data_IF_500382554673
#
_entry.id   IF_500382554673
#
_cell.length_a   1.000
_cell.length_b   1.000
_cell.length_c   1.000
_cell.angle_alpha   90.00
_cell.angle_beta   90.00
_cell.angle_gamma   90.00
#
_symmetry.space_group_name_H-M   'P 1'
#
loop_
_entity.id
_entity.type
_entity.pdbx_description
1 polymer ?
#
# COMPACT_ATOMS: atom_id res chain seq x y z
N UNK A 1 -10.60 -1.15 -23.05
CA UNK A 1 -10.38 -2.00 -23.54
C UNK A 1 -9.31 -3.02 -23.12
N UNK A 2 -8.16 -2.69 -22.92
CA UNK A 2 -6.57 -3.75 -22.78
C UNK A 2 -7.12 -4.50 -21.27
N UNK A 3 -7.66 -3.50 -20.43
CA UNK A 3 -8.43 -4.21 -18.74
C UNK A 3 -9.09 -5.27 -19.20
N UNK A 4 -9.72 -5.40 -19.59
CA UNK A 4 -11.17 -5.93 -19.94
C UNK A 4 -11.24 -7.04 -21.13
N UNK A 5 -9.76 -7.23 -21.71
CA UNK A 5 -9.86 -8.21 -22.37
C UNK A 5 -9.26 -9.49 -21.82
N UNK A 6 -10.38 -10.33 -21.47
CA UNK A 6 -9.61 -11.84 -20.81
C UNK A 6 -9.86 -12.78 -21.90
N UNK A 7 -8.67 -13.81 -22.13
CA UNK A 7 -9.06 -14.67 -23.19
C UNK A 7 -10.01 -15.69 -23.08
N UNK A 8 -11.50 -15.37 -24.60
CA UNK A 8 -12.24 -16.27 -24.59
C UNK A 8 -13.67 -15.71 -24.31
N UNK A 9 -13.72 -14.40 -23.92
CA UNK A 9 -14.70 -14.32 -23.20
C UNK A 9 -15.04 -12.49 -24.39
N UNK A 10 -16.46 -12.11 -24.62
CA UNK A 10 -16.44 -11.25 -24.99
C UNK A 10 -16.83 -9.97 -24.38
N UNK A 11 -16.44 -9.22 -24.47
CA UNK A 11 -16.10 -7.87 -23.49
C UNK A 11 -17.14 -7.17 -23.76
N UNK A 12 -17.84 -6.58 -22.27
CA UNK A 12 -18.79 -6.21 -22.05
C UNK A 12 -18.28 -4.55 -21.76
N UNK A 13 -18.81 -3.48 -22.37
CA UNK A 13 -18.66 -2.40 -22.60
C UNK A 13 -19.80 -1.43 -21.68
N UNK A 14 -19.25 -0.80 -20.49
CA UNK A 14 -20.42 -0.06 -20.07
C UNK A 14 -19.77 1.36 -19.40
N UNK A 15 -20.34 2.51 -19.45
CA UNK A 15 -20.18 3.79 -19.48
C UNK A 15 -19.33 4.05 -18.25
N UNK A 16 -19.80 3.02 -17.01
CA UNK A 16 -19.09 3.42 -15.88
C UNK A 16 -17.53 2.61 -15.68
N UNK A 17 -17.13 1.77 -16.72
CA UNK A 17 -16.10 1.24 -17.32
C UNK A 17 -15.10 2.40 -18.12
N UNK A 18 -15.43 3.48 -19.03
CA UNK A 18 -15.41 4.49 -19.42
C UNK A 18 -14.74 5.33 -18.78
N UNK A 19 -15.71 5.90 -17.72
CA UNK A 19 -15.35 6.99 -16.73
C UNK A 19 -13.99 6.50 -16.29
N UNK A 20 -14.38 5.26 -15.23
CA UNK A 20 -13.21 4.80 -14.63
C UNK A 20 -11.92 4.97 -15.04
N UNK A 21 -11.67 4.58 -16.30
CA UNK A 21 -10.34 5.11 -17.60
C UNK A 21 -10.35 6.28 -17.22
N UNK A 22 -11.02 7.31 -17.43
CA UNK A 22 -10.93 8.63 -17.77
C UNK A 22 -10.35 9.29 -16.28
N UNK A 23 -10.76 8.23 -15.13
CA UNK A 23 -10.68 8.73 -14.09
C UNK A 23 -9.28 8.60 -13.55
N UNK A 24 -8.34 7.48 -14.38
CA UNK A 24 -7.17 7.18 -14.50
C UNK A 24 -6.34 7.83 -15.01
N UNK A 25 -6.79 8.64 -16.40
CA UNK A 25 -5.82 9.59 -16.84
C UNK A 25 -5.86 11.08 -16.39
N UNK A 26 -7.05 11.36 -15.69
CA UNK A 26 -7.37 12.24 -15.08
C UNK A 26 -6.31 12.39 -13.82
N UNK A 27 -6.28 11.43 -12.89
CA UNK A 27 -4.99 10.69 -11.54
C UNK A 27 -3.80 11.43 -12.46
N UNK A 28 -3.13 10.74 -13.47
CA UNK A 28 -1.87 10.79 -13.59
C UNK A 28 -1.89 12.37 -13.96
N UNK A 29 -2.53 12.82 -14.85
CA UNK A 29 -2.17 14.48 -15.30
C UNK A 29 -2.02 15.28 -13.83
N UNK A 30 -2.90 14.40 -12.78
CA UNK A 30 -2.88 15.60 -11.45
C UNK A 30 -1.43 15.53 -10.62
N UNK A 31 -1.30 14.06 -10.82
CA UNK A 31 0.33 14.10 -10.49
C UNK A 31 1.37 14.82 -11.33
N UNK A 32 1.20 14.84 -12.62
CA UNK A 32 2.23 15.60 -13.41
C UNK A 32 2.04 17.27 -12.73
N UNK A 33 1.02 17.83 -12.67
CA UNK A 33 0.76 19.09 -12.21
C UNK A 33 1.09 19.22 -10.78
N UNK A 34 1.11 17.99 -10.14
CA UNK A 34 1.66 18.07 -8.89
C UNK A 34 3.22 18.07 -8.59
N UNK A 35 3.72 17.68 -9.37
CA UNK A 35 5.57 18.10 -10.06
C UNK A 35 5.66 19.09 -10.56
N UNK A 36 4.86 19.66 -11.14
CA UNK A 36 5.03 20.93 -11.60
C UNK A 36 4.83 22.13 -10.41
N UNK A 37 3.93 22.23 -10.18
CA UNK A 37 3.36 23.08 -8.99
C UNK A 37 4.68 23.08 -8.06
N UNK A 38 5.91 21.86 -7.40
CA UNK A 38 6.63 21.83 -6.55
C UNK A 38 7.72 22.39 -7.23
N UNK A 39 8.26 22.60 -8.32
CA UNK A 39 9.17 22.71 -8.82
C UNK A 39 10.35 21.23 -8.67
N UNK A 40 9.90 19.99 -8.89
CA UNK A 40 10.65 19.03 -9.57
C UNK A 40 11.26 19.18 -10.78
N UNK A 41 12.50 19.06 -10.51
CA UNK A 41 13.32 19.00 -12.04
C UNK A 41 13.57 17.54 -12.12
N UNK A 42 13.84 17.06 -13.40
CA UNK A 42 13.98 15.61 -13.41
C UNK A 42 15.74 16.00 -13.24
N UNK A 43 16.74 14.87 -13.24
CA UNK A 43 17.76 14.54 -12.43
C UNK A 43 17.49 13.34 -13.47
N UNK A 44 18.43 13.40 -14.77
CA UNK A 44 19.11 12.50 -15.40
C UNK A 44 20.19 11.61 -14.95
N UNK A 45 21.31 11.69 -14.39
CA UNK A 45 21.97 10.86 -13.58
C UNK A 45 21.79 10.78 -12.48
N UNK A 46 20.98 10.85 -11.50
CA UNK A 46 20.27 10.51 -10.55
C UNK A 46 20.62 8.97 -10.15
N UNK A 47 21.11 8.01 -9.40
CA UNK A 47 21.21 6.90 -8.89
C UNK A 47 20.26 6.75 -7.82
N UNK A 48 19.50 5.79 -8.39
CA UNK A 48 18.32 5.51 -7.30
C UNK A 48 18.94 4.51 -6.17
N UNK A 49 20.21 3.92 -6.19
CA UNK A 49 20.82 3.14 -5.00
C UNK A 49 21.21 3.93 -3.89
N UNK A 50 21.17 5.03 -4.05
CA UNK A 50 21.41 6.03 -2.96
C UNK A 50 20.29 6.47 -2.31
N UNK A 51 19.56 5.52 -1.67
CA UNK A 51 18.09 6.02 -1.12
C UNK A 51 18.38 6.18 0.36
N UNK A 52 18.07 6.97 1.23
CA UNK A 52 18.22 7.19 2.59
C UNK A 52 16.48 6.85 3.46
N UNK A 53 15.85 7.25 2.86
CA UNK A 53 13.98 7.33 3.28
C UNK A 53 13.58 5.84 3.16
N UNK A 54 13.23 5.18 3.87
CA UNK A 54 12.25 4.26 3.78
C UNK A 54 11.18 4.11 2.94
N UNK A 55 10.27 5.04 3.11
CA UNK A 55 10.00 5.29 1.89
C UNK A 55 10.09 5.30 0.23
N UNK A 56 10.76 5.79 -0.35
CA UNK A 56 11.57 5.44 -1.29
C UNK A 56 12.01 4.31 -1.44
N UNK A 57 12.77 3.93 -0.38
CA UNK A 57 13.21 2.61 -0.57
C UNK A 57 12.07 1.39 -1.30
N UNK A 58 10.84 1.74 -0.15
CA UNK A 58 9.47 0.96 -0.57
C UNK A 58 8.82 1.48 -1.69
N UNK A 59 8.61 2.26 -2.21
CA UNK A 59 7.87 2.60 -4.01
C UNK A 59 9.06 2.19 -4.85
N UNK A 60 10.40 2.13 -4.74
CA UNK A 60 11.28 1.93 -5.69
C UNK A 60 11.30 -0.05 -5.31
N UNK A 61 11.02 -0.64 -4.17
CA UNK A 61 10.90 -2.26 -4.42
C UNK A 61 9.82 -2.13 -5.05
N UNK A 62 8.80 -2.03 -4.92
CA UNK A 62 7.33 -2.16 -5.62
C UNK A 62 7.16 -1.46 -7.04
N UNK A 63 7.95 -0.77 -7.14
CA UNK A 63 7.92 -0.49 -8.43
C UNK A 63 8.75 -1.81 -9.42
N UNK A 64 9.67 -1.85 -9.33
CA UNK A 64 10.41 -3.40 -9.52
C UNK A 64 9.26 -4.76 -9.14
N UNK A 65 9.17 -4.60 -8.44
CA UNK A 65 8.04 -5.91 -8.04
C UNK A 65 6.94 -6.11 -9.40
N UNK A 66 6.41 -4.57 -9.52
CA UNK A 66 5.34 -4.99 -10.82
C UNK A 66 5.77 -4.63 -12.04
N UNK A 67 7.31 -4.14 -12.38
CA UNK A 67 8.34 -3.84 -13.76
C UNK A 67 8.27 -5.40 -14.35
N UNK A 68 8.67 -6.42 -13.35
CA UNK A 68 8.40 -7.97 -13.18
C UNK A 68 7.56 -8.54 -13.41
N UNK A 69 6.53 -8.45 -13.15
CA UNK A 69 5.23 -8.71 -12.71
C UNK A 69 4.77 -8.42 -14.53
N UNK A 70 5.33 -7.22 -14.64
CA UNK A 70 4.34 -6.31 -16.21
C UNK A 70 4.99 -7.05 -17.58
N UNK A 71 6.27 -7.13 -17.51
CA UNK A 71 7.00 -7.85 -18.11
C UNK A 71 6.98 -9.36 -18.66
N UNK A 72 6.55 -9.79 -17.29
CA UNK A 72 5.96 -11.46 -17.16
C UNK A 72 4.78 -11.78 -18.07
N UNK A 73 3.73 -10.90 -17.32
CA UNK A 73 2.66 -10.99 -18.32
C UNK A 73 2.52 -10.58 -19.53
N UNK A 74 3.22 -9.38 -19.87
CA UNK A 74 3.33 -9.07 -21.50
C UNK A 74 3.99 -10.23 -22.61
N UNK A 75 5.34 -11.00 -22.18
CA UNK A 75 5.60 -12.04 -22.38
C UNK A 75 5.03 -13.21 -22.86
N UNK A 76 4.00 -13.67 -21.59
CA UNK A 76 2.93 -14.64 -21.86
C UNK A 76 1.61 -14.59 -22.07
N UNK A 77 1.14 -12.79 -22.82
CA UNK A 77 0.05 -12.22 -23.63
C UNK A 77 -0.83 -11.84 -22.64
N UNK A 78 -0.53 -11.86 -21.63
CA UNK A 78 -1.79 -11.48 -20.26
C UNK A 78 -1.94 -10.07 -20.20
N UNK A 79 -2.52 -9.47 -21.30
CA UNK A 79 -2.66 -7.96 -21.37
C UNK A 79 -3.37 -7.52 -19.72
N UNK A 80 -4.57 -8.06 -19.61
CA UNK A 80 -5.63 -8.03 -19.08
C UNK A 80 -4.91 -7.48 -17.61
N UNK A 81 -3.88 -8.40 -16.96
CA UNK A 81 -3.04 -8.81 -15.73
C UNK A 81 -1.89 -7.48 -15.63
N UNK A 82 -1.42 -7.33 -17.21
CA UNK A 82 -0.59 -6.38 -17.28
C UNK A 82 -0.52 -4.95 -16.57
N UNK A 83 -2.00 -4.49 -17.16
CA UNK A 83 -2.72 -3.52 -17.30
C UNK A 83 -3.34 -3.30 -15.36
N UNK A 84 -3.86 -4.02 -14.80
CA UNK A 84 -4.02 -4.86 -13.47
C UNK A 84 -3.08 -4.15 -12.74
N UNK A 85 -1.84 -4.81 -12.71
CA UNK A 85 -0.41 -4.42 -11.94
C UNK A 85 -0.16 -3.30 -12.35
N UNK A 86 -0.12 -2.23 -13.52
CA UNK A 86 0.29 -0.80 -13.49
C UNK A 86 -0.86 -0.60 -13.29
N UNK A 87 -1.93 -0.15 -13.14
CA UNK A 87 -3.30 0.26 -12.75
C UNK A 87 -2.85 0.06 -10.89
N UNK A 88 -2.99 -0.93 -10.28
CA UNK A 88 -2.78 -1.06 -9.16
C UNK A 88 -1.43 -0.10 -8.93
N UNK A 89 -0.22 -0.20 -9.25
CA UNK A 89 1.05 0.35 -8.56
C UNK A 89 0.57 1.66 -8.93
N UNK A 90 0.30 2.03 -9.92
CA UNK A 90 0.57 3.87 -10.37
C UNK A 90 -0.94 4.21 -9.47
N UNK A 91 -1.92 3.78 -9.05
CA UNK A 91 -3.51 4.66 -8.78
C UNK A 91 -3.21 4.30 -6.98
N UNK A 92 -2.81 2.84 -6.24
CA UNK A 92 -3.16 3.13 -5.11
C UNK A 92 -1.36 3.63 -4.62
N UNK A 93 -0.55 2.06 -5.23
CA UNK A 93 1.14 2.67 -3.87
C UNK A 93 1.64 4.22 -4.72
N UNK A 94 1.40 4.89 -5.97
CA UNK A 94 2.08 5.49 -6.03
C UNK A 94 1.30 6.78 -5.20
N UNK A 95 0.13 6.75 -6.22
CA UNK A 95 -1.06 8.15 -5.99
C UNK A 95 -1.11 8.45 -4.68
N UNK A 96 -1.92 6.74 -4.37
CA UNK A 96 -2.69 7.39 -2.44
C UNK A 96 -1.29 6.82 -1.44
N UNK A 97 -0.68 6.44 -1.35
CA UNK A 97 0.24 6.23 -0.75
C UNK A 97 1.61 6.96 -0.84
N UNK A 98 2.38 7.09 -1.64
CA UNK A 98 3.84 7.37 -1.99
C UNK A 98 3.39 8.86 -2.04
N UNK A 99 3.15 9.66 -2.72
CA UNK A 99 2.61 10.79 -2.72
C UNK A 99 1.91 11.77 -1.50
N UNK A 100 1.10 11.24 -0.93
CA UNK A 100 0.44 11.79 0.51
C UNK A 100 1.10 11.73 1.33
N UNK A 101 2.29 10.52 1.26
CA UNK A 101 3.40 10.31 2.71
C UNK A 101 4.39 11.33 2.35
N UNK A 102 4.88 11.14 0.83
CA UNK A 102 5.90 11.92 0.35
C UNK A 102 5.82 13.89 1.03
N UNK A 103 4.52 14.10 0.96
CA UNK A 103 4.15 15.69 1.39
C UNK A 103 4.23 15.44 2.99
N UNK A 104 4.94 14.54 3.90
CA UNK A 104 4.97 14.99 5.03
C UNK A 104 6.71 15.30 4.93
N UNK A 105 7.28 14.63 4.20
CA UNK A 105 9.22 14.66 4.46
C UNK A 105 9.29 16.12 3.39
N UNK A 106 8.35 16.84 2.72
CA UNK A 106 8.29 17.93 1.55
C UNK A 106 8.40 18.71 2.80
N UNK A 107 8.23 18.79 3.88
CA UNK A 107 7.93 19.94 4.50
C UNK A 107 9.80 20.34 5.29
N UNK A 108 10.54 19.42 4.59
CA UNK A 108 12.10 19.31 5.90
C UNK A 108 12.78 19.71 4.09
N UNK A 109 13.90 20.39 4.10
CA UNK A 109 14.46 20.99 3.16
C UNK A 109 15.54 20.04 3.03
N UNK A 110 16.18 19.30 3.46
CA UNK A 110 16.92 17.94 3.58
C UNK A 110 16.22 16.93 2.55
N UNK A 111 15.28 16.73 2.67
CA UNK A 111 14.45 15.27 2.17
C UNK A 111 14.01 15.94 0.74
N UNK A 112 14.14 16.86 0.52
CA UNK A 112 12.89 17.56 -1.20
C UNK A 112 14.11 17.10 -2.03
N UNK A 113 14.84 16.97 -2.24
CA UNK A 113 16.16 16.74 -3.28
C UNK A 113 15.87 14.77 -3.41
N UNK A 114 15.84 14.29 -2.09
CA UNK A 114 15.79 12.65 -2.44
C UNK A 114 14.36 12.82 -2.90
N UNK A 115 13.20 12.81 -2.26
CA UNK A 115 11.91 12.92 -3.03
C UNK A 115 11.65 12.92 -4.20
N UNK A 116 12.27 14.25 -4.44
CA UNK A 116 11.99 15.05 -6.34
C UNK A 116 12.63 13.95 -6.93
N UNK A 117 13.89 13.89 -6.86
CA UNK A 117 14.36 12.47 -7.95
C UNK A 117 13.78 11.52 -7.51
N UNK A 118 13.51 10.65 -6.60
CA UNK A 118 12.67 9.11 -6.94
C UNK A 118 11.30 9.29 -7.21
N UNK A 119 10.23 10.27 -6.88
CA UNK A 119 9.27 10.78 -7.84
C UNK A 119 9.27 10.89 -9.36
N UNK A 120 10.10 11.56 -9.54
CA UNK A 120 10.50 11.25 -11.08
C UNK A 120 10.88 10.67 -11.70
N UNK A 121 11.60 9.45 -11.01
CA UNK A 121 12.67 8.20 -11.71
C UNK A 121 11.44 7.66 -11.78
N UNK A 122 10.72 7.14 -10.80
CA UNK A 122 9.57 6.35 -10.55
C UNK A 122 8.42 6.66 -11.59
N UNK A 123 7.75 7.74 -11.31
CA UNK A 123 7.04 8.54 -12.39
C UNK A 123 7.57 8.10 -13.50
N UNK A 124 8.34 8.74 -14.28
CA UNK A 124 8.91 8.55 -15.73
C UNK A 124 9.09 6.86 -16.17
N UNK A 125 9.44 6.28 -15.03
CA UNK A 125 9.56 4.61 -15.44
C UNK A 125 7.92 4.17 -15.74
N UNK A 126 7.00 4.46 -14.80
CA UNK A 126 5.79 3.63 -14.55
C UNK A 126 4.85 4.59 -15.65
N UNK A 127 5.22 5.65 -16.59
CA UNK A 127 4.66 6.34 -17.82
C UNK A 127 5.27 5.40 -19.03
N UNK A 128 6.55 4.60 -19.01
CA UNK A 128 7.15 4.22 -19.99
C UNK A 128 6.96 2.73 -19.56
N UNK A 129 6.57 2.51 -19.03
CA UNK A 129 5.82 1.28 -18.63
C UNK A 129 4.57 0.93 -19.66
N UNK A 130 3.49 1.84 -19.00
CA UNK A 130 2.09 1.40 -19.41
C UNK A 130 2.01 2.60 -21.04
N UNK A 131 3.12 3.47 -21.18
CA UNK A 131 3.19 4.01 -23.09
C UNK A 131 2.57 3.29 -24.00
N UNK A 132 3.04 1.90 -23.95
CA UNK A 132 1.87 0.96 -24.84
C UNK A 132 0.64 0.66 -24.78
N UNK A 133 0.02 1.57 -24.27
CA UNK A 133 -1.67 1.12 -23.72
C UNK A 133 -2.13 2.80 -24.18
N UNK A 134 -1.65 3.28 -23.24
CA UNK A 134 -2.47 5.37 -23.67
C UNK A 134 -1.05 6.31 -24.36
N UNK A 135 -0.70 5.41 -25.56
CA UNK A 135 0.77 6.50 -25.72
C UNK A 135 0.89 8.09 -25.90
N UNK A 136 -0.75 8.52 -26.13
CA UNK A 136 -0.94 9.64 -26.76
C UNK A 136 -0.75 10.79 -24.97
N UNK A 137 -1.40 10.45 -23.75
CA UNK A 137 -0.70 10.90 -22.57
C UNK A 137 0.11 10.69 -22.34
N UNK A 138 0.45 9.28 -22.50
CA UNK A 138 2.16 9.49 -21.29
C UNK A 138 3.59 10.04 -22.51
N UNK A 139 3.44 10.26 -23.56
CA UNK A 139 4.33 10.91 -24.51
C UNK A 139 3.81 12.62 -24.45
N UNK A 140 2.69 13.48 -24.10
CA UNK A 140 2.88 14.67 -23.55
C UNK A 140 3.07 14.97 -22.15
N UNK A 141 2.59 14.00 -21.34
CA UNK A 141 3.17 13.81 -20.36
C UNK A 141 4.76 14.15 -19.88
N UNK A 142 5.59 12.79 -20.77
CA UNK A 142 6.83 12.81 -20.48
C UNK A 142 7.45 14.26 -21.13
N UNK A 143 6.92 14.79 -21.91
CA UNK A 143 7.49 16.13 -22.86
C UNK A 143 7.69 16.96 -21.88
N UNK A 144 5.67 17.26 -21.03
CA UNK A 144 6.27 18.39 -20.09
C UNK A 144 6.84 17.91 -18.91
N UNK A 145 7.19 17.17 -18.66
CA UNK A 145 8.05 16.96 -17.57
C UNK A 145 9.33 16.55 -17.78
N UNK A 146 10.13 16.88 -19.14
CA UNK A 146 11.16 16.76 -19.54
C UNK A 146 12.28 15.23 -19.41
N UNK A 147 11.03 14.67 -18.96
CA UNK A 147 11.47 13.07 -18.91
C UNK A 147 11.74 11.74 -20.50
N UNK A 148 11.34 12.92 -21.57
CA UNK A 148 11.70 12.46 -22.78
C UNK A 148 11.88 13.90 -23.65
N UNK A 149 12.80 13.50 -24.57
CA UNK A 149 13.04 14.65 -25.81
C UNK A 149 12.14 14.26 -26.69
N UNK A 150 12.24 12.97 -27.25
CA UNK A 150 11.52 12.33 -28.63
C UNK A 150 10.32 11.62 -28.15
N UNK A 151 10.49 10.28 -27.51
CA UNK A 151 9.33 9.03 -27.76
C UNK A 151 9.79 8.50 -26.57
N UNK A 152 8.87 7.81 -25.84
CA UNK A 152 9.25 6.78 -24.63
C UNK A 152 9.18 5.34 -26.11
N UNK A 153 8.44 5.15 -26.84
CA UNK A 153 8.85 4.21 -27.14
C UNK A 153 9.94 3.97 -27.97
N UNK A 154 11.17 5.09 -28.01
CA UNK A 154 12.20 4.66 -28.50
C UNK A 154 13.07 4.10 -26.71
N UNK A 155 12.46 3.94 -26.00
CA UNK A 155 12.90 3.16 -24.71
C UNK A 155 12.99 2.19 -24.49
N UNK A 156 13.50 1.40 -23.53
CA UNK A 156 13.42 0.11 -23.18
C UNK A 156 12.36 -0.28 -21.98
N UNK A 157 11.62 -0.84 -21.95
CA UNK A 157 10.21 -1.45 -20.74
C UNK A 157 11.12 -1.55 -19.93
N UNK A 158 12.13 -2.93 -20.03
CA UNK A 158 12.46 -3.31 -18.74
C UNK A 158 14.07 -2.63 -18.87
N UNK A 159 13.99 -2.01 -17.32
CA UNK A 159 15.50 -1.70 -16.29
C UNK A 159 15.82 -2.53 -15.57
N UNK A 160 16.94 -3.05 -15.98
CA UNK A 160 17.86 -4.01 -15.24
C UNK A 160 18.79 -3.40 -14.62
N UNK A 161 18.41 -2.44 -13.18
CA UNK A 161 19.39 -2.24 -12.16
C UNK A 161 19.27 -2.96 -10.98
N UNK A 162 20.59 -3.43 -11.11
CA UNK A 162 20.83 -4.27 -9.45
C UNK A 162 21.25 -3.31 -8.57
N UNK A 163 19.80 -2.72 -7.91
CA UNK A 163 19.50 -2.53 -6.83
C UNK A 163 19.90 -3.14 -5.37
N UNK A 164 20.52 -2.83 -4.61
CA UNK A 164 20.36 -3.41 -3.12
C UNK A 164 19.39 -2.79 -2.09
N UNK A 165 18.21 -4.05 -2.08
CA UNK A 165 17.09 -3.38 -1.46
C UNK A 165 17.70 -3.45 0.12
N UNK A 166 17.47 -2.67 0.78
CA UNK A 166 17.32 -2.88 2.53
C UNK A 166 15.77 -3.66 2.62
N UNK A 167 16.10 -5.27 2.74
CA UNK A 167 14.64 -5.26 2.46
C UNK A 167 14.26 -5.87 3.72
N UNK A 168 14.69 -5.36 5.62
CA UNK A 168 13.80 -5.15 6.66
C UNK A 168 13.47 -4.36 6.22
N UNK A 169 13.76 -2.96 6.27
CA UNK A 169 13.43 -1.41 5.93
C UNK A 169 12.04 -1.87 4.95
N UNK A 170 11.91 -2.23 3.61
CA UNK A 170 11.41 -2.88 3.08
C UNK A 170 9.81 -3.30 3.69
N UNK A 171 10.05 -4.55 4.42
CA UNK A 171 9.28 -5.05 4.92
C UNK A 171 8.40 -4.81 6.15
N UNK A 172 9.10 -3.81 6.71
CA UNK A 172 8.97 -2.65 8.09
C UNK A 172 7.85 -1.94 7.21
N UNK A 173 8.01 -1.11 6.10
CA UNK A 173 7.97 -0.38 6.04
C UNK A 173 6.37 -0.82 5.45
N UNK A 174 6.40 -2.37 4.49
CA UNK A 174 5.51 -2.55 4.15
C UNK A 174 4.18 -2.80 5.31
N UNK A 175 4.55 -3.54 6.69
CA UNK A 175 3.54 -3.37 7.57
C UNK A 175 3.33 -2.29 7.86
N UNK A 176 3.59 -1.61 8.10
CA UNK A 176 3.08 0.19 8.03
C UNK A 176 2.43 0.98 7.25
N UNK A 177 2.17 0.40 5.91
CA UNK A 177 1.36 0.60 4.89
C UNK A 177 0.27 0.13 5.07
N UNK A 178 0.29 -1.19 4.96
CA UNK A 178 -0.85 -1.95 6.26
C UNK A 178 -1.64 -1.52 7.38
N UNK A 179 -1.22 -1.05 7.57
CA UNK A 179 -1.62 -0.24 9.36
C UNK A 179 -2.42 0.79 8.91
N UNK A 180 -1.59 1.88 8.13
CA UNK A 180 -2.61 2.87 7.45
C UNK A 180 -3.97 2.29 6.79
N UNK A 181 -3.60 1.69 6.01
CA UNK A 181 -4.85 0.65 5.19
C UNK A 181 -5.99 0.20 6.55
N UNK A 182 -5.90 -0.25 7.19
CA UNK A 182 -6.64 -0.59 8.12
C UNK A 182 -7.13 0.78 9.12
N UNK A 183 -6.16 1.16 9.18
CA UNK A 183 -6.49 2.58 10.27
C UNK A 183 -7.58 3.49 9.63
N UNK A 184 -7.34 3.38 8.16
CA UNK A 184 -8.35 4.49 7.12
C UNK A 184 -9.72 3.70 7.13
N UNK A 185 -9.57 2.02 7.05
CA UNK A 185 -10.65 1.29 6.99
C UNK A 185 -11.57 1.63 8.18
N UNK A 186 -11.14 1.78 9.67
CA UNK A 186 -11.95 1.80 10.76
C UNK A 186 -12.20 3.23 10.82
N UNK A 187 -11.51 4.59 10.77
CA UNK A 187 -11.92 5.57 10.73
C UNK A 187 -12.90 6.03 9.50
N UNK A 188 -13.11 5.71 8.60
CA UNK A 188 -14.12 5.87 7.49
C UNK A 188 -14.13 6.98 6.88
N UNK A 189 -15.30 7.78 6.65
CA UNK A 189 -15.60 8.88 6.53
C UNK A 189 -15.75 9.96 7.91
N UNK A 190 -15.41 9.58 9.04
CA UNK A 190 -15.41 10.24 9.61
C UNK A 190 -14.13 11.37 10.02
N UNK A 191 -14.90 12.67 10.37
CA UNK A 191 -13.96 13.88 10.22
C UNK A 191 -13.99 13.98 11.66
N UNK A 192 -13.94 13.60 12.33
CA UNK A 192 -13.36 13.62 14.23
C UNK A 192 -12.36 13.64 14.80
N UNK A 193 -11.07 13.86 15.31
CA UNK A 193 -10.13 13.79 15.63
C UNK A 193 -10.20 12.43 16.52
N UNK A 194 -8.73 12.34 16.79
CA UNK A 194 -8.79 10.42 17.41
C UNK A 194 -7.95 10.89 17.97
N UNK A 195 -7.15 10.02 19.04
CA UNK A 195 -6.11 9.50 19.62
C UNK A 195 -5.68 8.02 19.08
N UNK A 196 -4.44 7.49 18.99
CA UNK A 196 -3.98 6.47 18.76
C UNK A 196 -3.29 5.64 20.09
N UNK A 197 -3.63 4.38 20.89
CA UNK A 197 -3.28 3.87 21.79
C UNK A 197 -2.68 2.61 21.01
N UNK A 198 -1.36 2.66 21.06
CA UNK A 198 -0.56 1.08 20.83
C UNK A 198 -0.04 0.40 22.10
N UNK A 199 -1.24 -0.76 22.07
CA UNK A 199 -0.45 -1.86 23.47
C UNK A 199 0.70 -2.30 23.06
N UNK A 200 1.68 -2.28 23.30
CA UNK A 200 3.26 -2.96 23.49
C UNK A 200 4.29 -2.29 24.95
N UNK A 201 4.52 -3.73 25.52
CA UNK A 201 5.54 -3.07 26.40
C UNK A 201 6.91 -2.39 25.84
N UNK A 202 7.07 -2.50 24.82
CA UNK A 202 8.17 -1.82 24.32
C UNK A 202 7.67 -0.79 22.89
N UNK A 203 8.60 -0.09 22.38
CA UNK A 203 8.51 0.97 21.55
C UNK A 203 8.85 -0.19 19.96
N UNK A 204 7.71 -0.41 19.20
CA UNK A 204 8.05 -0.86 17.89
C UNK A 204 8.77 -0.12 16.66
N UNK A 205 9.91 -0.83 16.53
CA UNK A 205 10.60 0.47 16.05
C UNK A 205 9.87 0.60 14.51
N UNK A 206 9.59 -0.14 13.82
CA UNK A 206 8.49 0.44 12.69
C UNK A 206 7.62 1.22 12.62
N UNK A 207 6.99 1.15 13.69
CA UNK A 207 6.13 2.09 13.79
C UNK A 207 6.56 3.88 14.54
N UNK A 208 7.19 3.48 15.38
CA UNK A 208 8.14 4.64 16.14
C UNK A 208 8.83 6.01 15.44
N UNK A 209 9.96 4.89 14.08
CA UNK A 209 10.56 5.77 13.17
C UNK A 209 9.34 6.12 11.95
N UNK A 210 7.98 5.95 12.01
CA UNK A 210 6.80 6.88 11.17
C UNK A 210 5.81 7.17 11.75
N UNK A 211 6.08 7.42 13.38
CA UNK A 211 4.70 8.14 13.72
C UNK A 211 4.28 9.49 13.29
N UNK A 212 5.09 10.75 13.47
CA UNK A 212 4.86 12.02 12.62
C UNK A 212 4.15 11.27 11.30
N UNK A 213 4.27 10.59 10.51
CA UNK A 213 3.15 10.22 9.40
C UNK A 213 1.95 9.69 9.59
N UNK A 214 1.86 8.83 11.24
CA UNK A 214 0.54 8.71 11.39
C UNK A 214 -0.52 9.85 11.73
N UNK A 215 0.80 10.42 12.57
CA UNK A 215 -0.08 11.66 13.23
C UNK A 215 -0.70 12.68 11.69
N UNK A 216 0.01 12.87 11.03
CA UNK A 216 0.63 13.87 10.06
C UNK A 216 -1.10 13.67 8.76
N UNK A 217 -1.33 12.50 8.61
CA UNK A 217 -2.20 11.76 7.96
C UNK A 217 -3.41 11.86 8.34
N UNK A 218 -3.77 11.24 9.22
CA UNK A 218 -5.04 10.79 10.08
C UNK A 218 -5.32 12.32 11.11
N UNK A 219 -4.26 12.87 11.18
CA UNK A 219 -4.54 14.48 12.45
C UNK A 219 -4.66 13.83 13.90
N UNK A 220 -4.22 12.98 13.65
CA UNK A 220 -4.39 12.29 15.57
C UNK A 220 -3.99 13.43 16.28
N UNK A 221 -4.26 13.63 17.60
CA UNK A 221 -4.13 14.38 18.66
C UNK A 221 -3.19 14.00 19.33
N UNK A 222 -2.87 12.34 19.46
CA UNK A 222 -1.84 11.93 20.26
C UNK A 222 -1.36 10.75 20.18
N UNK A 223 -0.57 9.89 19.45
CA UNK A 223 0.18 8.27 19.56
C UNK A 223 0.24 8.51 20.24
N UNK A 224 0.30 7.38 21.51
CA UNK A 224 0.81 7.01 22.44
C UNK A 224 0.65 5.17 22.64
N UNK A 225 1.93 5.14 23.42
CA UNK A 225 2.37 3.69 23.96
C UNK A 225 1.52 3.62 25.21
N UNK A 226 0.72 2.51 25.16
CA UNK A 226 0.20 2.20 26.52
C UNK A 226 1.06 0.34 26.68
N UNK A 227 1.08 0.59 28.34
CA UNK A 227 1.54 -1.10 28.66
C UNK A 227 0.41 -1.51 29.70
N UNK A 228 -0.61 -1.32 29.57
CA UNK A 228 -2.54 -1.71 30.26
C UNK A 228 -3.16 -1.35 29.39
N UNK A 229 -4.54 -2.38 29.21
CA UNK A 229 -5.33 -1.90 28.90
C UNK A 229 -6.33 -1.47 29.66
N UNK A 230 -6.33 -0.25 29.62
CA UNK A 230 -7.33 0.39 30.45
C UNK A 230 -8.53 0.36 29.96
N UNK A 231 -9.68 0.36 30.72
CA UNK A 231 -11.47 0.39 30.72
C UNK A 231 -11.61 1.03 29.11
N UNK A 232 -11.82 0.33 27.85
CA UNK A 232 -11.78 0.72 26.59
C UNK A 232 -13.27 2.00 27.17
N UNK A 233 -12.85 3.16 26.51
CA UNK A 233 -13.99 4.32 26.33
C UNK A 233 -15.21 3.69 25.52
N UNK A 234 -16.38 3.71 26.17
CA UNK A 234 -17.30 3.20 24.99
C UNK A 234 -17.43 3.62 23.85
N UNK A 235 -16.75 4.13 23.07
CA UNK A 235 -17.13 4.61 22.26
C UNK A 235 -15.43 4.59 21.06
N UNK A 236 -14.35 3.70 21.63
CA UNK A 236 -13.26 3.59 20.77
C UNK A 236 -13.53 2.34 19.95
N UNK A 237 -12.65 2.21 18.93
CA UNK A 237 -12.62 1.08 17.83
C UNK A 237 -11.04 0.84 17.88
N UNK A 238 -10.92 -0.90 18.09
CA UNK A 238 -10.03 -1.75 18.64
C UNK A 238 -9.84 -2.74 16.81
N UNK A 239 -8.11 -2.15 16.97
CA UNK A 239 -7.47 -3.13 15.58
C UNK A 239 -6.77 -3.94 16.36
N UNK A 240 -6.61 -4.96 15.45
CA UNK A 240 -5.22 -5.86 16.02
C UNK A 240 -4.86 -6.52 14.24
N UNK A 241 -2.91 -6.01 14.73
CA UNK A 241 -2.67 -6.29 13.32
C UNK A 241 -1.03 -6.82 13.78
N UNK A 242 -0.62 -7.29 12.72
CA UNK A 242 0.69 -7.91 13.46
C UNK A 242 1.34 -8.38 15.15
N UNK A 243 -0.19 -9.02 15.50
CA UNK A 243 0.17 -9.46 17.23
C UNK A 243 0.01 -8.28 17.83
N UNK A 244 0.03 -7.32 17.42
CA UNK A 244 0.01 -5.70 18.16
C UNK A 244 -1.67 -5.52 18.51
N UNK A 245 -1.94 -4.64 19.71
CA UNK A 245 -3.68 -4.10 19.96
C UNK A 245 -3.11 -2.79 19.74
N UNK A 246 -4.16 -1.96 18.94
CA UNK A 246 -4.83 -0.56 18.43
C UNK A 246 -5.73 -0.32 18.89
N UNK A 247 -5.99 0.82 19.72
CA UNK A 247 -7.14 1.61 20.12
C UNK A 247 -7.48 2.87 19.79
N UNK A 248 -8.14 3.07 18.42
CA UNK A 248 -9.12 4.42 18.20
C UNK A 248 -9.88 5.27 18.97
N UNK A 249 -9.24 6.26 19.62
CA UNK A 249 -10.41 7.24 20.98
C UNK A 249 -10.52 8.45 20.05
N UNK A 250 -11.86 8.63 19.89
CA UNK A 250 -12.61 9.77 19.34
C UNK A 250 -11.95 11.03 20.37
N UNK A 251 -11.64 12.31 20.62
CA UNK A 251 -11.47 13.47 21.08
C UNK A 251 -12.65 13.54 21.84
N UNK A 252 -14.23 13.53 20.91
CA UNK A 252 -15.46 14.01 21.01
C UNK A 252 -16.33 12.96 21.00
N UNK A 253 -17.70 12.91 21.94
CA UNK A 253 -18.70 12.04 22.12
C UNK A 253 -19.21 11.19 20.75
N UNK A 254 -18.16 11.00 19.63
CA UNK A 254 -18.58 10.49 17.95
C UNK A 254 -19.19 9.33 18.79
N UNK A 255 -20.13 8.50 18.23
CA UNK A 255 -20.99 7.35 18.77
C UNK A 255 -20.54 6.76 17.60
N UNK A 256 -19.69 5.72 18.10
CA UNK A 256 -19.37 4.54 17.00
C UNK A 256 -20.30 3.37 17.25
N UNK A 257 -20.65 2.58 16.48
CA UNK A 257 -21.63 1.74 16.53
C UNK A 257 -20.86 -0.05 16.84
N UNK A 258 -19.78 0.28 17.89
CA UNK A 258 -18.74 -0.65 18.26
C UNK A 258 -19.32 -1.89 18.61
N UNK A 259 -20.16 -1.97 18.81
CA UNK A 259 -19.78 -4.05 19.51
C UNK A 259 -20.64 -4.42 18.70
N UNK A 260 -21.03 -4.41 17.73
CA UNK A 260 -21.36 -5.13 16.23
C UNK A 260 -20.34 -5.12 15.47
N UNK A 261 -19.15 -4.48 15.55
CA UNK A 261 -18.51 -4.18 14.25
C UNK A 261 -16.90 -5.29 15.55
N UNK A 262 -16.83 -5.69 16.93
CA UNK A 262 -16.30 -5.99 17.56
C UNK A 262 -16.52 -7.79 17.64
N UNK A 263 -18.07 -7.62 17.75
CA UNK A 263 -18.04 -9.30 17.91
C UNK A 263 -18.51 -10.14 16.72
N UNK A 264 -18.35 -9.08 15.37
CA UNK A 264 -18.11 -9.53 14.12
C UNK A 264 -16.69 -10.28 14.07
N UNK A 265 -15.39 -9.39 14.49
CA UNK A 265 -14.15 -9.64 13.91
C UNK A 265 -13.71 -10.70 15.11
N UNK A 266 -14.57 -10.74 16.54
CA UNK A 266 -14.34 -12.40 16.90
C UNK A 266 -14.83 -13.17 16.40
N UNK A 267 -15.74 -13.39 15.64
CA UNK A 267 -16.32 -14.29 15.20
C UNK A 267 -15.82 -14.38 13.78
N UNK A 268 -15.37 -14.01 12.94
CA UNK A 268 -14.15 -14.00 12.00
C UNK A 268 -13.34 -14.42 12.76
N UNK A 269 -12.39 -14.60 13.46
CA UNK A 269 -11.23 -15.23 13.71
C UNK A 269 -11.55 -16.55 14.77
N UNK A 270 -12.59 -16.53 15.48
CA UNK A 270 -13.31 -17.77 15.40
C UNK A 270 -13.61 -18.98 14.51
N UNK A 271 -13.88 -18.67 13.65
CA UNK A 271 -14.56 -18.87 12.37
C UNK A 271 -13.69 -19.82 11.33
N UNK A 272 -12.32 -18.92 11.15
CA UNK A 272 -11.04 -18.66 10.46
C UNK A 272 -10.49 -20.14 11.60
N UNK A 273 -10.16 -20.11 12.81
CA UNK A 273 -9.58 -20.89 13.62
C UNK A 273 -10.15 -22.50 13.50
N UNK A 274 -11.23 -22.75 13.53
CA UNK A 274 -12.27 -24.07 13.27
C UNK A 274 -12.28 -24.45 12.10
N UNK A 275 -11.64 -23.57 10.67
CA UNK A 275 -11.13 -24.05 9.42
C UNK A 275 -10.03 -24.54 9.60
N UNK A 276 -9.11 -23.64 9.96
CA UNK A 276 -7.84 -23.83 9.86
C UNK A 276 -7.41 -25.35 11.22
N UNK A 277 -8.08 -25.28 11.74
CA UNK A 277 -8.18 -26.87 12.65
C UNK A 277 -8.88 -27.89 11.91
N UNK A 278 -9.87 -27.71 11.07
CA UNK A 278 -10.61 -28.72 10.35
C UNK A 278 -9.03 -28.79 9.26
N UNK A 279 -8.51 -28.40 8.88
CA UNK A 279 -8.00 -28.66 7.94
C UNK A 279 -6.45 -29.22 8.02
N UNK A 280 -5.86 -28.67 9.16
CA UNK A 280 -4.69 -29.35 9.85
C UNK A 280 -5.27 -30.86 10.63
N UNK A 281 -6.33 -31.33 10.64
CA UNK A 281 -6.74 -32.30 11.32
C UNK A 281 -7.27 -33.54 10.26
N UNK A 282 -7.39 -33.52 8.63
CA UNK A 282 -7.87 -33.91 7.71
C UNK A 282 -6.59 -34.38 7.64
N UNK A 283 -5.92 -35.84 7.53
CA UNK A 283 -5.44 -36.68 7.26
C UNK A 283 -5.14 -36.72 5.79
N UNK A 284 -5.89 -36.66 4.37
CA UNK A 284 -5.68 -37.01 3.41
C UNK A 284 -4.80 -35.33 2.99
N UNK A 285 -5.22 -34.08 3.49
CA UNK A 285 -4.55 -32.78 3.40
C UNK A 285 -3.54 -33.14 3.70
N UNK A 286 -2.65 -33.46 4.35
CA UNK A 286 -1.34 -33.81 5.56
C UNK A 286 -0.56 -34.59 4.53
N UNK A 287 -1.65 -35.52 3.58
CA UNK A 287 -0.36 -36.69 3.04
C UNK A 287 0.07 -35.90 1.84
N UNK A 288 -1.43 -35.03 1.02
CA UNK A 288 -1.28 -34.77 0.01
C UNK A 288 -0.17 -33.25 0.15
N UNK A 289 -0.36 -32.55 0.76
CA UNK A 289 0.26 -30.74 0.33
C UNK A 289 1.27 -31.35 1.03
N UNK A 290 2.44 -29.89 0.19
CA UNK A 290 3.69 -29.86 0.71
C UNK A 290 4.02 -29.42 1.79
N UNK A 291 5.22 -29.30 2.74
CA UNK A 291 5.31 -29.30 3.77
C UNK A 291 5.43 -27.63 4.10
N UNK A 292 5.74 -26.75 3.34
CA UNK A 292 5.52 -25.37 2.99
C UNK A 292 4.01 -24.85 3.44
N UNK A 293 3.09 -25.44 2.28
CA UNK A 293 2.10 -25.12 2.82
C UNK A 293 1.31 -25.66 4.27
N UNK A 294 1.82 -26.94 4.68
CA UNK A 294 1.05 -26.85 6.12
C UNK A 294 2.20 -26.10 6.74
N UNK A 295 3.16 -25.93 6.96
CA UNK A 295 3.63 -25.00 7.84
C UNK A 295 3.30 -23.60 8.01
N UNK A 296 2.75 -22.92 6.82
CA UNK A 296 1.63 -21.37 6.46
C UNK A 296 0.04 -21.61 7.17
N UNK A 297 -0.07 -22.90 6.93
CA UNK A 297 -1.27 -22.83 7.56
C UNK A 297 -1.21 -23.38 9.44
N UNK A 298 -0.36 -23.57 9.68
CA UNK A 298 0.27 -23.74 11.29
C UNK A 298 0.40 -22.62 11.55
N UNK A 299 1.05 -21.72 10.96
CA UNK A 299 1.45 -20.13 10.92
C UNK A 299 0.26 -19.49 11.40
N UNK A 300 -0.90 -19.41 10.14
CA UNK A 300 -1.85 -18.81 10.52
C UNK A 300 -2.95 -18.97 11.51
N UNK A 301 -2.89 -20.07 12.10
CA UNK A 301 -3.82 -20.96 12.67
C UNK A 301 -3.17 -20.41 14.70
N UNK A 302 -1.54 -19.93 14.43
CA UNK A 302 -1.16 -18.93 15.51
C UNK A 302 -1.22 -17.81 15.41
N UNK A 303 -1.34 -17.33 14.15
CA UNK A 303 -1.78 -15.88 14.13
C UNK A 303 -3.08 -15.51 14.54
N UNK A 304 -3.69 -16.26 14.14
CA UNK A 304 -5.31 -16.19 14.55
C UNK A 304 -6.00 -16.31 15.83
N UNK A 305 -5.25 -17.27 16.54
CA UNK A 305 -5.53 -17.56 17.95
C UNK A 305 -4.98 -15.90 18.88
N UNK A 306 -4.14 -15.81 18.29
CA UNK A 306 -2.97 -14.31 18.79
C UNK A 306 -4.23 -13.24 18.58
N UNK A 307 -4.62 -12.95 17.77
CA UNK A 307 -5.31 -12.28 17.47
C UNK A 307 -6.86 -12.22 18.03
N UNK A 308 -7.33 -13.31 18.10
CA UNK A 308 -8.74 -13.79 19.27
C UNK A 308 -7.81 -12.97 20.59
N UNK A 309 -7.28 -13.81 20.83
CA UNK A 309 -6.90 -13.35 22.12
C UNK A 309 -6.91 -11.58 22.81
N UNK A 310 -6.04 -11.19 21.89
CA UNK A 310 -5.81 -9.63 22.12
C UNK A 310 -7.06 -8.64 21.92
N UNK A 311 -7.96 -9.03 21.04
CA UNK A 311 -9.32 -9.10 20.89
C UNK A 311 -10.65 -9.30 22.43
N UNK A 312 -10.19 -10.67 22.46
CA UNK A 312 -11.12 -10.42 23.85
C UNK A 312 -10.14 -10.89 25.24
N UNK A 313 -8.99 -10.11 25.18
CA UNK A 313 -8.56 -9.62 26.72
C UNK A 313 -9.10 -8.40 27.12
N UNK A 314 -9.62 -7.69 28.24
CA UNK A 314 -10.18 -6.90 28.46
C UNK A 314 -9.11 -6.03 29.56
#
# INVERSE_FOLDING_TARGET
LTNLSTQGRDIKLSDKLVENSRNFITKMWNVARFSQFNNFRYDKEFDPQLCELSVNNWILSRFFETQNKVIKNLENFKFNLMISELYQFIWSDFCDFYIELSKNYLKEDKNKKEIFNFFNFVFSRSLNLINPVIPFITEKLGKELKFIEDSFYKKNLHIDLKIKFKSKEIEDFKKFIELIKKIRFEIGNNKSRFSLHIFSEEKVIWIDENIFLLTSIFKFESVEYKKKIINETKNSKILVIFGLKFIIVPSEDTKFDDQKSLNKKILFYENEINFLNEKLKNREFLDKAPSKIIDQYKFKLEEAKKNLKLLTQK
#
